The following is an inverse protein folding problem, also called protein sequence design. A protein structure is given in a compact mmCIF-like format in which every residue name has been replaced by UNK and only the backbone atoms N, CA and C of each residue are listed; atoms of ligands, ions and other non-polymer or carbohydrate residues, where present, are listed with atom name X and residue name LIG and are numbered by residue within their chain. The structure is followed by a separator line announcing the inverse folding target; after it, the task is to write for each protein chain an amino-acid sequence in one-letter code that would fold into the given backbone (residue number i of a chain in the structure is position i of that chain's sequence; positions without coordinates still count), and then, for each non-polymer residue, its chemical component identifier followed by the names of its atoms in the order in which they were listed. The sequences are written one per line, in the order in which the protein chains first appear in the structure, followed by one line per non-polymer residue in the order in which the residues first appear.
data_IF_232968442310
#
_entry.id   IF_232968442310
#
_cell.length_a   1.000
_cell.length_b   1.000
_cell.length_c   1.000
_cell.angle_alpha   90.00
_cell.angle_beta   90.00
_cell.angle_gamma   90.00
#
_symmetry.space_group_name_H-M   'P 1'
#
loop_
_entity.id
_entity.type
_entity.pdbx_description
1 polymer ?
#
# COMPACT_ATOMS: atom_id res chain seq x y z
N UNK A 1 -21.59 6.66 -7.04
CA UNK A 1 -21.18 6.82 -8.58
C UNK A 1 -20.33 6.06 -8.82
N UNK A 2 -20.92 5.69 -9.78
CA UNK A 2 -20.17 4.28 -10.85
C UNK A 2 -19.30 4.87 -11.47
N UNK A 3 -18.04 4.90 -11.81
CA UNK A 3 -17.26 5.72 -12.50
C UNK A 3 -16.19 4.45 -13.04
N UNK A 4 -16.71 4.65 -14.79
CA UNK A 4 -15.53 3.55 -15.79
C UNK A 4 -14.41 4.44 -16.00
N UNK A 5 -14.43 5.63 -16.01
CA UNK A 5 -13.04 6.90 -15.91
C UNK A 5 -12.05 6.70 -14.65
N UNK A 6 -10.48 7.51 -15.17
CA UNK A 6 -10.00 7.31 -14.38
C UNK A 6 -10.14 8.73 -13.14
N UNK A 7 -10.52 7.95 -11.74
CA UNK A 7 -9.62 8.96 -10.68
C UNK A 7 -8.45 9.49 -10.69
N UNK A 8 -7.92 11.25 -11.07
CA UNK A 8 -6.23 11.49 -10.79
C UNK A 8 -6.65 11.62 -9.58
N UNK A 9 -5.60 11.66 -8.57
CA UNK A 9 -5.34 12.37 -6.83
C UNK A 9 -4.04 13.13 -7.19
N UNK A 10 -3.49 14.21 -7.43
CA UNK A 10 -2.62 14.92 -8.22
C UNK A 10 -2.52 15.93 -7.07
N UNK A 11 -1.92 15.58 -5.10
CA UNK A 11 -1.92 16.57 -4.46
C UNK A 11 -0.65 16.80 -3.76
N UNK A 12 0.38 17.58 -3.32
CA UNK A 12 1.47 17.87 -2.91
C UNK A 12 1.48 17.97 -1.40
N UNK A 13 0.16 17.81 -1.06
CA UNK A 13 -0.04 17.92 0.41
C UNK A 13 -1.25 17.05 0.74
N UNK A 14 -0.79 16.31 2.15
CA UNK A 14 -1.91 15.51 2.88
C UNK A 14 -3.41 15.71 2.71
N UNK A 15 -3.91 14.53 1.82
CA UNK A 15 -5.49 14.70 2.38
C UNK A 15 -6.38 13.12 2.90
N UNK A 16 -7.27 13.20 3.20
CA UNK A 16 -8.13 12.12 3.17
C UNK A 16 -9.09 11.55 2.05
N UNK A 17 -9.48 10.55 1.74
CA UNK A 17 -11.00 10.47 0.60
C UNK A 17 -11.48 9.60 1.64
N UNK A 18 -12.65 9.88 1.64
CA UNK A 18 -14.08 9.25 2.77
C UNK A 18 -14.92 8.64 1.74
N UNK A 19 -15.16 8.98 0.78
CA UNK A 19 -15.93 8.34 -0.09
C UNK A 19 -15.64 6.87 -0.72
N UNK A 20 -16.91 6.25 -0.81
CA UNK A 20 -16.67 5.27 -1.47
C UNK A 20 -16.98 5.41 -2.61
N UNK A 21 -15.50 4.41 -3.40
CA UNK A 21 -15.03 4.08 -4.65
C UNK A 21 -15.79 2.94 -5.28
N UNK A 22 -16.59 2.82 -6.34
CA UNK A 22 -16.78 1.98 -7.29
C UNK A 22 -17.27 1.95 -8.71
N UNK A 23 -17.63 0.63 -9.19
CA UNK A 23 -17.30 0.80 -10.58
C UNK A 23 -15.68 -0.28 -11.15
N UNK A 24 -15.67 0.25 -12.28
CA UNK A 24 -14.27 -0.48 -13.05
C UNK A 24 -13.18 0.77 -13.61
N UNK A 25 -13.25 1.67 -12.95
CA UNK A 25 -12.78 2.81 -13.48
C UNK A 25 -11.30 2.50 -12.57
N UNK A 26 -10.25 3.71 -13.02
CA UNK A 26 -8.95 3.10 -12.37
C UNK A 26 -8.90 4.17 -11.14
N UNK A 27 -7.77 4.39 -9.89
CA UNK A 27 -6.87 5.47 -9.37
C UNK A 27 -6.16 5.46 -9.77
N UNK A 28 -5.74 6.77 -9.99
CA UNK A 28 -4.34 7.03 -10.09
C UNK A 28 -4.19 8.11 -8.78
N UNK A 29 -2.97 7.53 -7.98
CA UNK A 29 -2.10 8.80 -6.89
C UNK A 29 -1.06 8.96 -7.65
N UNK A 30 -0.78 10.59 -7.57
CA UNK A 30 -0.19 11.13 -8.07
C UNK A 30 0.32 12.13 -6.95
N UNK A 31 1.50 13.25 -7.01
CA UNK A 31 2.30 14.30 -6.18
C UNK A 31 2.41 14.12 -5.03
N UNK A 32 3.24 14.41 -4.75
CA UNK A 32 4.31 14.34 -3.22
C UNK A 32 3.59 14.14 -2.13
N UNK A 33 2.00 14.15 -2.17
CA UNK A 33 1.44 14.43 -0.57
C UNK A 33 1.26 12.51 -0.55
N UNK A 34 0.60 12.42 1.00
CA UNK A 34 -0.19 11.49 1.23
C UNK A 34 -1.61 11.51 1.15
N UNK A 35 -2.02 10.28 0.66
CA UNK A 35 -3.31 10.03 0.61
C UNK A 35 -4.11 8.82 1.85
N UNK A 36 -4.69 9.39 2.49
CA UNK A 36 -5.68 8.43 3.18
C UNK A 36 -6.99 7.65 2.89
N UNK A 37 -6.92 7.00 2.18
CA UNK A 37 -7.67 6.21 1.97
C UNK A 37 -8.79 5.65 2.86
N UNK A 38 -9.74 6.04 3.30
CA UNK A 38 -10.78 5.65 4.65
C UNK A 38 -11.88 4.63 4.24
N UNK A 39 -12.70 4.91 2.76
CA UNK A 39 -13.86 4.89 2.35
C UNK A 39 -13.91 3.29 2.33
N UNK A 40 -15.08 2.24 2.60
CA UNK A 40 -15.28 1.13 1.81
C UNK A 40 -15.73 1.20 0.46
N UNK A 41 -14.09 0.80 -0.32
CA UNK A 41 -14.70 0.78 -1.81
C UNK A 41 -14.70 -0.78 -2.40
N UNK A 42 -15.55 -0.16 -3.19
CA UNK A 42 -15.73 -1.49 -4.24
C UNK A 42 -15.28 -1.23 -5.87
N UNK A 43 -14.23 -0.65 -6.26
CA UNK A 43 -13.50 -0.58 -7.13
C UNK A 43 -12.83 -1.50 -7.18
N UNK A 44 -12.93 -1.77 -8.64
CA UNK A 44 -12.69 -3.18 -9.50
C UNK A 44 -11.17 -2.93 -10.39
N UNK A 45 -11.41 -2.12 -10.90
CA UNK A 45 -9.99 -1.27 -11.59
C UNK A 45 -8.85 -1.16 -11.22
N UNK A 46 -7.93 -0.97 -11.48
CA UNK A 46 -6.71 -1.02 -10.72
C UNK A 46 -6.29 0.32 -10.43
N UNK A 47 -5.45 0.41 -9.36
CA UNK A 47 -4.77 1.89 -8.44
C UNK A 47 -3.75 2.01 -8.76
N UNK A 48 -3.29 2.47 -9.21
CA UNK A 48 -1.60 2.93 -9.58
C UNK A 48 -0.75 4.03 -8.52
N UNK A 49 -0.02 3.62 -7.81
CA UNK A 49 1.06 4.84 -7.05
C UNK A 49 1.91 5.21 -7.65
N UNK A 50 1.88 6.46 -8.32
CA UNK A 50 3.17 6.97 -8.94
C UNK A 50 4.12 8.15 -8.39
N UNK A 51 3.24 8.71 -7.23
CA UNK A 51 4.09 9.35 -6.29
C UNK A 51 3.54 9.49 -4.83
N UNK A 52 4.13 9.93 -4.20
CA UNK A 52 3.74 10.72 -2.46
C UNK A 52 3.46 9.07 -2.05
N UNK A 53 2.35 9.05 -0.72
CA UNK A 53 2.25 7.80 -0.08
C UNK A 53 0.38 7.48 -0.91
N UNK A 54 0.47 6.65 -0.52
CA UNK A 54 -1.41 5.61 -0.82
C UNK A 54 -1.45 5.41 0.92
N UNK A 55 -2.26 5.50 1.48
CA UNK A 55 -2.34 4.94 2.97
C UNK A 55 -3.56 4.43 2.78
N UNK A 56 -3.67 3.13 2.85
CA UNK A 56 -4.77 2.18 2.55
C UNK A 56 -5.80 1.79 3.66
N UNK A 57 -6.36 3.00 4.59
CA UNK A 57 -6.91 2.52 5.97
C UNK A 57 -8.46 1.92 5.97
N UNK A 58 -9.04 1.89 4.87
CA UNK A 58 -10.36 1.66 4.62
C UNK A 58 -10.55 -0.04 3.53
N UNK A 59 -11.24 -0.34 2.72
CA UNK A 59 -11.48 -1.41 2.11
C UNK A 59 -11.13 -0.88 0.53
N UNK A 60 -10.17 -1.18 -0.09
CA UNK A 60 -10.10 -1.34 -1.39
C UNK A 60 -9.71 -2.66 -1.85
N UNK A 61 -9.71 -3.92 -1.63
CA UNK A 61 -10.09 -5.43 -1.67
C UNK A 61 -10.39 -6.03 -3.14
N UNK A 62 -10.65 -5.43 -3.77
CA UNK A 62 -11.16 -5.70 -5.48
C UNK A 62 -10.25 -5.08 -6.40
N UNK A 63 -9.44 -4.59 -6.07
CA UNK A 63 -8.66 -3.51 -6.85
C UNK A 63 -7.01 -3.61 -6.75
N UNK A 64 -6.31 -4.33 -7.06
CA UNK A 64 -4.55 -4.47 -7.77
C UNK A 64 -3.91 -3.26 -7.65
N UNK A 65 -2.85 -2.89 -6.26
CA UNK A 65 -2.19 -1.52 -6.13
C UNK A 65 -0.97 -2.50 -6.82
N UNK A 66 -0.92 -1.08 -7.86
CA UNK A 66 0.52 -1.16 -8.37
C UNK A 66 1.42 0.23 -8.16
N UNK A 67 2.66 -0.27 -7.50
CA UNK A 67 3.21 0.96 -6.50
C UNK A 67 4.52 1.13 -7.57
N UNK A 68 4.80 2.14 -8.22
CA UNK A 68 5.91 2.40 -8.95
C UNK A 68 7.12 3.52 -8.26
N UNK A 69 8.39 3.71 -8.95
CA UNK A 69 9.47 3.79 -8.01
C UNK A 69 9.13 5.46 -7.33
N UNK A 70 10.09 5.30 -6.23
CA UNK A 70 9.38 6.18 -5.51
C UNK A 70 8.36 7.00 -4.77
N UNK A 71 7.39 6.12 -5.00
CA UNK A 71 6.51 5.99 -4.35
C UNK A 71 5.99 4.80 -3.28
N UNK A 72 4.80 5.27 -2.37
CA UNK A 72 4.76 4.27 -1.10
C UNK A 72 3.42 4.12 -1.21
N UNK A 73 3.31 2.70 -1.21
CA UNK A 73 1.69 1.94 -0.06
C UNK A 73 1.99 1.64 0.98
N UNK A 74 0.94 2.43 1.88
CA UNK A 74 0.93 1.27 3.13
C UNK A 74 -0.69 1.68 4.39
N UNK A 75 -0.83 1.43 5.23
CA UNK A 75 -2.26 1.86 5.78
C UNK A 75 -2.27 0.70 6.33
N UNK A 76 -3.47 -0.10 7.24
CA UNK A 76 -4.28 -1.11 8.15
C UNK A 76 -4.70 -1.86 7.39
N UNK A 77 -5.35 -1.20 6.19
CA UNK A 77 -6.79 -1.53 5.05
C UNK A 77 -6.77 -2.90 4.71
N UNK A 78 -7.87 -3.25 3.39
CA UNK A 78 -7.81 -4.30 2.31
C UNK A 78 -6.95 -3.83 1.01
N UNK A 79 -6.25 -4.05 0.41
CA UNK A 79 -6.16 -4.40 -1.25
C UNK A 79 -6.97 -5.35 -1.85
N UNK A 80 -6.92 -5.54 -3.14
CA UNK A 80 -7.22 -7.02 -4.41
C UNK A 80 -5.68 -7.76 -4.36
N UNK A 81 -4.87 -6.75 -4.17
CA UNK A 81 -3.49 -6.95 -4.60
C UNK A 81 -2.29 -6.26 -4.87
N UNK A 82 -0.82 -6.88 -4.55
CA UNK A 82 -0.10 -5.80 -4.33
C UNK A 82 0.90 -5.78 -5.72
N UNK A 83 1.61 -4.98 -6.46
CA UNK A 83 2.32 -4.81 -7.35
C UNK A 83 3.47 -3.97 -7.36
N UNK A 84 5.08 -4.26 -6.52
CA UNK A 84 5.64 -3.10 -6.40
C UNK A 84 6.84 -3.19 -7.12
N UNK A 85 7.11 -2.53 -8.36
CA UNK A 85 8.00 -2.20 -9.10
C UNK A 85 9.36 -1.34 -8.63
N UNK A 86 10.53 -1.67 -9.15
CA UNK A 86 11.65 -1.02 -8.77
C UNK A 86 11.42 -0.03 -8.40
N UNK A 87 12.49 0.20 -7.08
CA UNK A 87 12.57 1.44 -5.93
C UNK A 87 11.10 1.79 -5.60
N UNK A 88 9.79 1.00 -5.77
CA UNK A 88 8.29 1.13 -5.05
C UNK A 88 8.76 0.10 -3.40
N UNK A 89 7.82 1.24 -2.57
CA UNK A 89 8.09 0.69 -1.13
C UNK A 89 6.17 0.51 -1.20
N UNK A 90 6.71 -0.85 -0.23
CA UNK A 90 5.29 -1.82 0.51
C UNK A 90 5.35 -1.14 2.39
N UNK A 91 4.93 -0.23 2.96
CA UNK A 91 5.13 -0.17 4.53
C UNK A 91 3.70 -0.06 4.79
N UNK A 92 3.29 -1.23 5.49
CA UNK A 92 2.04 -1.31 5.77
C UNK A 92 2.00 -0.76 7.43
N UNK A 93 0.93 -0.70 7.71
CA UNK A 93 0.90 0.30 9.28
C UNK A 93 0.59 1.44 8.94
N UNK A 94 0.32 2.33 10.35
CA UNK A 94 0.56 3.60 10.43
C UNK A 94 1.40 3.50 11.83
N UNK A 95 2.34 3.22 12.11
CA UNK A 95 3.08 2.57 12.77
C UNK A 95 2.78 1.36 12.94
N UNK A 96 3.31 -0.19 13.78
CA UNK A 96 3.53 -1.35 13.54
C UNK A 96 1.64 -1.72 13.08
N UNK A 97 1.83 -2.57 12.55
CA UNK A 97 0.48 -2.68 11.69
C UNK A 97 0.71 -3.75 10.61
N UNK A 98 -0.90 -4.34 10.07
CA UNK A 98 -1.22 -5.10 9.05
C UNK A 98 -1.72 -4.53 7.87
N UNK A 99 -1.62 -4.80 6.70
CA UNK A 99 -2.12 -4.33 5.63
C UNK A 99 -2.64 -6.44 5.30
N UNK A 100 -3.78 -5.96 4.88
CA UNK A 100 -4.90 -7.57 4.29
C UNK A 100 -4.45 -7.38 2.98
N UNK A 101 -3.97 -8.59 2.09
CA UNK A 101 -4.31 -8.62 0.55
C UNK A 101 -5.15 -9.65 0.17
N UNK A 102 -6.26 -9.38 -0.37
CA UNK A 102 -7.04 -10.27 -1.21
C UNK A 102 -6.49 -10.82 -2.39
N UNK A 103 -5.37 -11.12 -2.54
CA UNK A 103 -4.68 -11.32 -3.53
C UNK A 103 -2.96 -11.50 -3.45
N UNK A 104 -2.62 -11.83 -4.84
CA UNK A 104 -1.07 -12.00 -4.69
C UNK A 104 -0.23 -10.88 -4.50
N UNK A 105 1.27 -10.87 -3.91
CA UNK A 105 1.85 -9.93 -3.68
C UNK A 105 2.87 -10.11 -4.54
N UNK A 106 3.76 -9.31 -5.12
CA UNK A 106 4.34 -9.39 -6.46
C UNK A 106 5.71 -8.24 -5.74
N UNK A 107 7.07 -8.77 -5.56
CA UNK A 107 7.69 -7.37 -5.02
C UNK A 107 8.48 -7.67 -6.14
N UNK A 108 9.31 -6.61 -7.04
CA UNK A 108 10.27 -6.63 -8.46
C UNK A 108 11.50 -6.74 -7.38
N UNK A 109 12.49 -6.55 -8.43
CA UNK A 109 13.89 -6.75 -8.25
C UNK A 109 14.11 -5.14 -7.52
N UNK A 110 14.48 -5.12 -6.46
CA UNK A 110 14.72 -3.43 -5.83
C UNK A 110 13.73 -3.11 -5.54
N UNK A 111 12.68 -3.42 -5.72
CA UNK A 111 11.39 -3.17 -4.71
C UNK A 111 11.86 -3.29 -3.42
N UNK A 112 11.04 -2.42 -2.20
CA UNK A 112 11.48 -2.34 -0.97
C UNK A 112 10.19 -2.85 0.04
N UNK A 113 10.19 -3.66 0.80
CA UNK A 113 9.26 -3.83 2.03
C UNK A 113 9.68 -3.31 2.92
N UNK A 114 9.01 -2.75 3.51
CA UNK A 114 9.41 -1.63 4.69
C UNK A 114 8.44 -2.16 6.02
N UNK A 115 8.90 -2.27 7.31
CA UNK A 115 8.53 -2.80 8.32
C UNK A 115 8.88 -1.62 9.53
N UNK A 116 8.02 -1.15 10.49
CA UNK A 116 8.53 -1.16 11.65
C UNK A 116 8.43 -2.30 12.59
N UNK A 117 9.02 -2.32 13.96
CA UNK A 117 8.48 -3.66 14.65
C UNK A 117 9.31 -2.73 16.09
N UNK A 118 8.25 -3.52 17.53
CA UNK A 118 8.89 -2.87 18.59
C UNK A 118 9.66 -3.62 18.98
N UNK A 119 9.71 -3.42 20.79
CA UNK A 119 10.52 -4.27 21.83
C UNK A 119 9.37 -5.22 22.77
N UNK A 120 8.17 -6.01 22.04
CA UNK A 120 7.58 -6.75 22.07
C UNK A 120 7.53 -7.75 21.35
N UNK A 121 8.38 -7.46 20.22
CA UNK A 121 8.45 -8.53 19.00
C UNK A 121 7.25 -8.03 17.55
N UNK A 122 6.46 -7.23 18.19
CA UNK A 122 5.36 -6.56 17.03
C UNK A 122 5.81 -6.02 15.91
N UNK A 123 5.46 -6.57 15.05
CA UNK A 123 6.20 -6.04 13.27
C UNK A 123 4.64 -5.86 12.42
N UNK A 124 5.41 -5.07 11.72
CA UNK A 124 4.70 -4.73 10.35
C UNK A 124 4.84 -6.11 9.69
N UNK A 125 3.25 -6.18 8.83
CA UNK A 125 2.82 -7.54 8.23
C UNK A 125 1.93 -7.25 7.21
N UNK A 126 2.32 -7.95 6.06
CA UNK A 126 1.53 -8.21 4.80
C UNK A 126 0.91 -9.50 5.35
N UNK A 127 -0.46 -9.81 4.72
CA UNK A 127 -1.25 -10.64 4.77
C UNK A 127 -1.62 -10.97 3.80
N UNK A 128 -1.34 -11.67 3.11
CA UNK A 128 -1.75 -12.43 1.64
C UNK A 128 -2.76 -13.58 1.55
N UNK A 129 -3.68 -13.61 1.04
CA UNK A 129 -4.54 -14.58 0.71
C UNK A 129 -4.24 -15.35 -0.58
N UNK A 130 -3.31 -14.63 -1.81
CA UNK A 130 -2.59 -15.28 -2.52
C UNK A 130 -1.43 -15.64 -2.51
N UNK A 131 -0.14 -15.71 -3.56
CA UNK A 131 1.32 -16.11 -3.68
C UNK A 131 1.85 -14.89 -3.33
N UNK A 132 3.08 -15.15 -2.21
CA UNK A 132 4.30 -13.98 -2.54
C UNK A 132 4.78 -14.28 -3.57
N UNK A 133 5.38 -13.99 -3.95
CA UNK A 133 6.65 -13.29 -5.41
C UNK A 133 7.37 -12.38 -4.78
N UNK A 134 8.79 -12.96 -4.31
CA UNK A 134 10.39 -11.83 -3.83
C UNK A 134 11.09 -12.40 -4.69
N UNK A 135 11.61 -11.00 -5.81
CA UNK A 135 12.41 -11.57 -7.13
C UNK A 135 13.47 -10.28 -6.36
N UNK A 136 14.16 -10.97 -5.74
CA UNK A 136 15.88 -9.92 -4.99
C UNK A 136 15.41 -8.50 -4.88
N UNK A 137 14.34 -8.40 -3.94
CA UNK A 137 14.01 -7.06 -3.52
C UNK A 137 14.57 -7.02 -1.92
N UNK A 138 14.10 -5.69 -1.22
CA UNK A 138 15.16 -5.79 -0.01
C UNK A 138 13.97 -5.30 1.13
N UNK A 139 14.50 -6.16 2.09
CA UNK A 139 13.39 -5.81 3.95
C UNK A 139 14.49 -4.86 4.64
N UNK A 140 13.21 -3.75 4.49
CA UNK A 140 13.89 -2.75 5.58
C UNK A 140 12.99 -2.18 6.39
N UNK A 141 14.31 -2.14 7.76
CA UNK A 141 13.52 -1.69 9.34
C UNK A 141 13.60 -0.56 8.93
N UNK A 142 12.42 0.41 9.70
CA UNK A 142 12.83 1.40 9.66
C UNK A 142 12.64 2.35 10.83
N UNK A 143 12.09 1.63 12.03
CA UNK A 143 11.91 1.52 13.54
C UNK A 143 12.22 0.62 14.28
N UNK A 144 13.52 0.27 15.32
CA UNK A 144 13.86 -0.65 15.92
C UNK A 144 13.98 -0.23 17.20
N UNK A 145 13.88 -0.99 18.46
CA UNK A 145 13.92 -0.56 19.84
C UNK A 145 15.03 -1.33 20.07
N UNK A 146 15.47 -1.38 21.41
CA UNK A 146 16.65 -1.84 21.61
C UNK A 146 16.25 -3.37 21.74
N UNK A 147 17.27 -3.90 20.83
CA UNK A 147 17.06 -5.52 21.25
C UNK A 147 18.53 -6.09 21.78
N UNK A 148 17.94 -6.78 22.81
CA UNK A 148 18.68 -7.66 23.78
C UNK A 148 19.44 -8.56 22.92
N UNK A 149 20.44 -8.50 22.60
CA UNK A 149 21.61 -9.69 22.25
C UNK A 149 21.38 -11.05 23.48
N UNK A 150 20.31 -11.92 22.83
CA UNK A 150 20.59 -13.53 23.33
C UNK A 150 22.06 -13.68 23.79
#
# INVERSE_FOLDING_TARGET
MTDNATLVVDQSTNATLANTLAGNGALIKRGSGSLNLTGNNSLSGATTVQAGRLAVNGNLGNSIVSVQQGATLGGNGTVGGINVAQGGVVAPGNSVGQLNVNGDVNLAQGAVYQVESDANGNADRIVASGRATINNSTLSLVEGGNWLAA
#
